data_IF_880288592923
#
_entry.id   IF_880288592923
#
_cell.length_a   1.000
_cell.length_b   1.000
_cell.length_c   1.000
_cell.angle_alpha   90.00
_cell.angle_beta   90.00
_cell.angle_gamma   90.00
#
_symmetry.space_group_name_H-M   'P 1'
#
loop_
_entity.id
_entity.type
_entity.pdbx_description
1 polymer ?
#
# COMPACT_ATOMS: atom_id res chain seq x y z
N UNK A 1 0.91 -10.17 21.80
CA UNK A 1 0.56 -8.68 22.58
C UNK A 1 2.06 -8.27 21.82
N UNK A 2 2.05 -6.43 21.38
CA UNK A 2 1.28 -5.99 20.73
C UNK A 2 2.13 -5.22 19.68
N UNK A 3 1.67 -5.41 18.21
CA UNK A 3 2.28 -4.22 17.53
C UNK A 3 0.97 -2.99 17.31
N UNK A 4 1.14 -2.40 18.60
CA UNK A 4 0.04 -1.31 18.86
C UNK A 4 1.05 -0.03 19.14
N UNK A 5 2.39 -0.15 19.58
CA UNK A 5 3.32 1.05 19.34
C UNK A 5 4.41 1.46 18.84
N UNK A 6 3.31 1.71 17.15
CA UNK A 6 4.69 2.37 16.23
C UNK A 6 4.11 3.73 16.32
N UNK A 7 5.03 4.50 16.80
CA UNK A 7 5.01 6.07 17.29
C UNK A 7 4.56 6.84 15.56
N UNK A 8 3.59 7.36 15.48
CA UNK A 8 3.07 8.29 14.38
C UNK A 8 4.34 9.06 13.45
N UNK A 9 5.25 9.25 14.90
CA UNK A 9 6.59 9.79 13.82
C UNK A 9 7.79 9.25 12.77
N UNK A 10 7.37 7.77 13.35
CA UNK A 10 7.97 6.79 12.38
C UNK A 10 6.97 6.73 10.93
N UNK A 11 5.78 6.66 11.03
CA UNK A 11 4.74 6.74 10.15
C UNK A 11 5.05 7.79 9.14
N UNK A 12 4.58 9.01 9.84
CA UNK A 12 4.97 10.35 9.48
C UNK A 12 6.32 10.70 8.44
N UNK A 13 7.10 9.96 8.38
CA UNK A 13 8.33 9.90 8.09
C UNK A 13 8.51 9.16 6.93
N UNK A 14 8.05 7.43 7.26
CA UNK A 14 7.87 6.92 5.96
C UNK A 14 6.79 7.42 4.85
N UNK A 15 5.94 8.42 5.00
CA UNK A 15 4.63 9.02 4.19
C UNK A 15 6.05 10.16 3.20
N UNK A 16 7.01 10.65 4.13
CA UNK A 16 7.93 11.53 3.38
C UNK A 16 9.20 11.53 3.02
N UNK A 17 9.15 9.77 3.07
CA UNK A 17 10.08 9.57 2.43
C UNK A 17 10.17 9.33 0.53
N UNK A 18 10.87 10.10 -0.30
CA UNK A 18 10.71 10.16 -1.43
C UNK A 18 10.83 8.44 -2.29
N UNK A 19 10.08 7.96 -2.79
CA UNK A 19 10.15 6.63 -3.44
C UNK A 19 11.18 7.11 -4.29
N UNK A 20 12.00 5.84 -4.60
CA UNK A 20 12.99 5.09 -5.61
C UNK A 20 12.32 4.88 -6.95
N UNK A 21 12.76 4.63 -8.15
CA UNK A 21 11.99 4.48 -9.45
C UNK A 21 10.99 3.06 -9.39
N UNK A 22 12.09 2.58 -8.59
CA UNK A 22 10.78 0.65 -8.45
C UNK A 22 10.00 0.84 -7.22
N UNK A 23 10.05 1.65 -6.38
CA UNK A 23 9.19 1.88 -5.06
C UNK A 23 7.79 2.59 -6.02
N UNK A 24 8.41 3.54 -6.59
CA UNK A 24 6.97 4.41 -7.36
C UNK A 24 6.57 3.33 -8.56
N UNK A 25 6.85 2.40 -9.50
CA UNK A 25 6.53 1.25 -10.29
C UNK A 25 6.08 0.36 -9.57
N UNK A 26 5.86 -0.20 -8.62
CA UNK A 26 4.93 -0.69 -8.00
C UNK A 26 4.33 -0.05 -6.71
N UNK A 27 3.86 1.11 -6.53
CA UNK A 27 3.18 1.94 -6.48
C UNK A 27 2.30 1.57 -7.40
N UNK A 28 2.35 2.57 -8.14
CA UNK A 28 1.60 2.02 -9.74
C UNK A 28 0.80 1.09 -10.12
N UNK A 29 1.52 0.32 -9.86
CA UNK A 29 0.91 -1.20 -9.72
C UNK A 29 -0.08 -1.83 -9.18
N UNK A 30 0.32 -1.18 -7.77
CA UNK A 30 -1.00 -1.47 -6.61
C UNK A 30 -1.58 -1.00 -6.79
N UNK A 31 -1.94 0.12 -7.01
CA UNK A 31 -2.68 1.46 -7.21
C UNK A 31 -3.61 1.00 -8.44
N UNK A 32 -3.19 0.52 -9.61
CA UNK A 32 -3.95 0.00 -10.90
C UNK A 32 -5.07 -1.13 -10.35
N UNK A 33 -4.32 -2.64 -10.04
CA UNK A 33 -4.70 -3.54 -9.23
C UNK A 33 -5.88 -2.95 -8.48
N UNK A 34 -5.92 -1.96 -7.22
CA UNK A 34 -6.98 -1.44 -6.74
C UNK A 34 -7.75 -0.80 -7.24
N UNK A 35 -7.98 -0.20 -8.26
CA UNK A 35 -8.78 0.64 -9.79
C UNK A 35 -9.52 -0.26 -10.08
N UNK A 36 -8.66 -1.20 -10.37
CA UNK A 36 -9.76 -2.47 -11.53
C UNK A 36 -10.42 -3.61 -10.71
N UNK A 37 -9.92 -3.65 -9.44
CA UNK A 37 -10.79 -4.20 -8.68
C UNK A 37 -12.15 -3.84 -7.76
N UNK A 38 -11.99 -2.13 -8.02
CA UNK A 38 -12.91 -1.24 -7.87
C UNK A 38 -12.88 -0.93 -6.03
N UNK A 39 -11.78 -0.84 -5.52
CA UNK A 39 -11.15 -1.04 -4.53
C UNK A 39 -11.33 -2.25 -3.39
N UNK A 40 -11.65 -3.50 -4.02
CA UNK A 40 -11.68 -4.95 -3.67
C UNK A 40 -9.61 -5.15 -3.57
N UNK A 41 -9.85 -5.44 -2.30
CA UNK A 41 -8.37 -5.41 -1.56
C UNK A 41 -7.73 -7.01 -1.52
N UNK A 42 -8.61 -8.14 -1.96
CA UNK A 42 -8.84 -9.05 -1.81
C UNK A 42 -8.23 -9.35 -3.92
N UNK A 43 -9.20 -9.24 -4.62
CA UNK A 43 -8.86 -9.34 -5.79
C UNK A 43 -7.90 -8.38 -6.60
N UNK A 44 -7.52 -7.37 -5.92
CA UNK A 44 -6.16 -6.80 -6.41
C UNK A 44 -5.27 -7.49 -5.40
N UNK A 45 -4.93 -7.86 -4.65
CA UNK A 45 -3.88 -8.93 -4.40
C UNK A 45 -3.77 -10.51 -5.01
N UNK A 46 -4.51 -11.05 -5.56
CA UNK A 46 -4.94 -12.37 -6.55
C UNK A 46 -5.05 -11.62 -8.06
N UNK A 47 -5.19 -10.26 -8.18
CA UNK A 47 -4.69 -9.86 -9.88
C UNK A 47 -2.90 -9.65 -9.28
N UNK A 48 -2.38 -9.47 -8.13
CA UNK A 48 -1.06 -8.72 -8.51
C UNK A 48 -0.03 -10.40 -8.04
N UNK A 49 -0.85 -11.62 -8.15
CA UNK A 49 -0.07 -12.80 -7.44
C UNK A 49 0.56 -12.61 -6.49
N UNK A 50 0.07 -12.15 -5.09
CA UNK A 50 0.47 -12.09 -3.99
C UNK A 50 -0.66 -12.01 -3.05
N UNK A 51 -0.97 -12.64 -1.74
CA UNK A 51 -1.20 -12.77 -0.24
C UNK A 51 -1.74 -11.39 0.05
N UNK A 52 -3.02 -11.34 0.43
CA UNK A 52 -3.36 -10.06 1.07
C UNK A 52 -2.30 -9.23 1.98
N UNK A 53 -1.98 -10.01 2.80
CA UNK A 53 -0.82 -9.53 4.04
C UNK A 53 0.23 -8.92 2.95
N UNK A 54 0.40 -9.44 2.32
CA UNK A 54 1.36 -8.69 1.57
C UNK A 54 1.40 -7.52 1.02
N UNK A 55 0.32 -7.55 0.13
CA UNK A 55 -0.48 -6.15 0.05
C UNK A 55 -0.69 -5.04 0.82
N UNK A 56 -1.18 -5.79 2.30
CA UNK A 56 -1.05 -4.35 2.98
C UNK A 56 0.66 -3.48 3.49
N UNK A 57 1.26 -4.89 3.64
CA UNK A 57 2.59 -4.88 4.10
C UNK A 57 3.52 -3.95 2.76
N UNK A 58 3.25 -3.41 1.60
CA UNK A 58 3.57 -3.11 0.45
C UNK A 58 2.80 -1.83 0.34
N UNK A 59 1.75 -1.59 0.89
CA UNK A 59 1.05 -0.38 0.94
C UNK A 59 1.87 0.13 2.18
N UNK A 60 1.78 0.31 3.28
CA UNK A 60 2.36 0.66 4.22
C UNK A 60 3.43 1.31 3.98
N UNK A 61 4.61 0.35 2.97
CA UNK A 61 5.73 0.49 3.50
C UNK A 61 6.04 1.79 2.25
N UNK A 62 5.22 2.00 0.78
CA UNK A 62 5.41 2.90 0.18
C UNK A 62 4.41 4.04 0.64
N UNK A 63 3.93 3.97 1.75
CA UNK A 63 2.91 5.62 2.55
C UNK A 63 1.77 5.31 1.58
N UNK A 64 1.14 4.18 0.99
CA UNK A 64 -0.20 4.66 0.15
C UNK A 64 -0.91 4.42 1.42
N UNK A 65 -2.03 5.26 0.93
CA UNK A 65 -3.41 5.35 2.05
C UNK A 65 -4.13 4.58 1.13
N UNK A 66 -4.85 3.42 1.77
CA UNK A 66 -5.86 2.77 1.28
C UNK A 66 -7.11 3.50 1.27
N UNK A 67 -7.19 4.71 1.73
CA UNK A 67 -8.75 5.31 2.05
C UNK A 67 -8.93 5.92 0.58
N UNK A 68 -8.42 6.03 -0.55
CA UNK A 68 -8.24 6.71 -1.97
C UNK A 68 -9.75 5.91 -2.28
N UNK A 69 -10.86 6.98 -2.11
CA UNK A 69 -11.83 6.75 -2.81
C UNK A 69 -11.51 7.67 -3.63
N UNK A 70 -11.71 6.89 -5.07
CA UNK A 70 -11.78 6.88 -6.70
C UNK A 70 -12.53 8.81 -6.63
N UNK A 71 -11.99 9.89 -7.02
CA UNK A 71 -12.35 10.77 -7.84
C UNK A 71 -12.05 10.74 -9.17
#
# INVERSE_FOLDING_TARGET
>A
MGAADLPSDVLARAARRKLSGLEQAEAQMIMRALHEAGGNKQQAADTLGIARSTLYRKVRALGLDLRVNAY
#
